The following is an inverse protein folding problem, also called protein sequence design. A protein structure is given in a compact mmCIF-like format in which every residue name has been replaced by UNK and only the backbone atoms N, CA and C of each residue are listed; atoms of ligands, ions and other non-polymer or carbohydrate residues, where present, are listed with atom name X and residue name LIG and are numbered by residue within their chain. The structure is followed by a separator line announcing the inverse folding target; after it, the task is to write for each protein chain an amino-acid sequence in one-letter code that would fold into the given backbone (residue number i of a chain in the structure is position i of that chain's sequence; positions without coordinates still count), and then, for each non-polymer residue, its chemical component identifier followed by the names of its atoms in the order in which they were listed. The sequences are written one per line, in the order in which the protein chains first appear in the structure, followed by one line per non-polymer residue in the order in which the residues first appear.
data_IF_732769937159
#
_entry.id   IF_732769937159
#
_cell.length_a   1.000
_cell.length_b   1.000
_cell.length_c   1.000
_cell.angle_alpha   90.00
_cell.angle_beta   90.00
_cell.angle_gamma   90.00
#
_symmetry.space_group_name_H-M   'P 1'
#
loop_
_entity.id
_entity.type
_entity.pdbx_description
1 polymer ?
#
# COMPACT_ATOMS: atom_id res chain seq x y z
N UNK A 1 -3.45 -5.29 -18.35
CA UNK A 1 -2.21 -6.40 -18.47
C UNK A 1 -2.91 -7.03 -16.61
N UNK A 2 -3.17 -8.52 -16.57
CA UNK A 2 -3.94 -8.68 -15.46
C UNK A 2 -2.48 -9.41 -14.64
N UNK A 3 -2.18 -9.02 -13.45
CA UNK A 3 -0.59 -9.49 -12.77
C UNK A 3 -1.70 -10.20 -12.14
N UNK A 4 -1.59 -11.63 -12.08
CA UNK A 4 -2.39 -12.77 -12.07
C UNK A 4 -1.17 -13.03 -10.43
N UNK A 5 -1.26 -12.84 -9.28
CA UNK A 5 -0.14 -13.17 -8.19
C UNK A 5 -0.76 -14.49 -7.91
N UNK A 6 0.65 -15.67 -7.89
CA UNK A 6 -0.02 -16.87 -7.80
C UNK A 6 0.31 -17.50 -6.21
N UNK A 7 -0.16 -17.86 -5.86
CA UNK A 7 -0.99 -18.24 -4.22
C UNK A 7 0.79 -18.42 -3.77
N UNK A 8 1.93 -19.15 -4.15
CA UNK A 8 3.25 -19.20 -3.93
C UNK A 8 4.18 -17.64 -3.61
N UNK A 9 3.66 -16.60 -4.29
CA UNK A 9 4.77 -15.43 -4.65
C UNK A 9 3.71 -14.70 -3.22
N UNK A 10 3.22 -15.27 -2.38
CA UNK A 10 2.89 -14.86 -0.88
C UNK A 10 3.54 -15.24 0.01
N UNK A 11 4.40 -16.80 -0.75
CA UNK A 11 4.74 -16.72 0.64
C UNK A 11 4.54 -16.74 2.32
N UNK A 12 5.36 -16.68 3.20
CA UNK A 12 5.21 -16.13 4.55
C UNK A 12 3.97 -15.60 4.31
N UNK A 13 3.48 -14.65 3.79
CA UNK A 13 2.09 -14.09 3.57
C UNK A 13 0.67 -14.57 3.85
N UNK A 14 0.82 -15.72 2.43
CA UNK A 14 -0.38 -17.15 3.00
C UNK A 14 -0.31 -17.57 4.67
N UNK A 15 0.23 -17.41 5.39
CA UNK A 15 0.62 -18.03 6.55
C UNK A 15 0.04 -16.89 7.45
N UNK A 16 -0.02 -16.00 6.95
CA UNK A 16 -0.46 -14.89 7.78
C UNK A 16 -1.80 -14.28 7.21
N UNK A 17 -1.98 -14.49 6.40
CA UNK A 17 -3.52 -14.21 5.84
C UNK A 17 -4.09 -15.30 6.53
N UNK A 18 -4.24 -16.23 6.53
CA UNK A 18 -4.80 -17.51 7.78
C UNK A 18 -4.61 -17.12 9.10
N UNK A 19 -4.46 -16.36 9.67
CA UNK A 19 -4.86 -15.79 10.87
C UNK A 19 -5.84 -14.57 11.04
N UNK A 20 -6.32 -14.35 9.41
CA UNK A 20 -7.61 -13.27 9.51
C UNK A 20 -8.68 -14.21 9.87
N UNK A 21 -9.45 -13.62 11.08
CA UNK A 21 -10.47 -14.17 10.97
C UNK A 21 -11.78 -13.65 9.82
N UNK A 22 -12.68 -14.43 8.83
CA UNK A 22 -13.57 -13.59 8.18
C UNK A 22 -14.39 -12.96 9.36
N UNK A 23 -14.57 -11.56 8.92
CA UNK A 23 -15.35 -10.13 9.12
C UNK A 23 -14.62 -10.13 10.44
N UNK A 24 -13.34 -10.34 10.54
CA UNK A 24 -13.18 -9.78 11.56
C UNK A 24 -12.55 -8.08 10.93
N UNK A 25 -12.96 -6.66 12.01
CA UNK A 25 -12.08 -5.67 12.03
C UNK A 25 -10.77 -5.47 11.34
N UNK A 26 -11.10 -4.61 10.25
CA UNK A 26 -9.63 -4.22 9.07
C UNK A 26 -8.66 -4.19 10.62
N UNK A 27 -7.30 -4.51 10.69
CA UNK A 27 -6.21 -3.52 11.37
C UNK A 27 -6.18 -2.33 11.22
N UNK A 28 -5.89 -0.92 12.14
CA UNK A 28 -5.77 0.25 11.50
C UNK A 28 -4.68 0.51 10.78
N UNK A 29 -3.56 0.03 10.37
CA UNK A 29 -3.37 0.45 9.32
C UNK A 29 -3.83 -0.11 7.78
N UNK A 30 -4.81 -0.55 7.78
CA UNK A 30 -5.73 -1.01 6.68
C UNK A 30 -6.99 0.14 7.03
N UNK A 31 -7.48 0.66 7.92
CA UNK A 31 -8.04 1.54 8.30
C UNK A 31 -7.66 2.79 7.84
N UNK A 32 -6.23 2.97 7.91
CA UNK A 32 -6.26 4.43 7.81
C UNK A 32 -5.73 4.69 6.30
N UNK A 33 -5.05 3.23 5.83
CA UNK A 33 -5.16 3.39 4.04
C UNK A 33 -6.37 3.75 3.21
N UNK A 34 -7.34 3.00 3.88
CA UNK A 34 -8.71 3.23 3.02
C UNK A 34 -9.23 4.93 3.52
N UNK A 35 -9.09 5.68 4.53
CA UNK A 35 -9.29 6.55 4.92
C UNK A 35 -8.58 7.62 3.65
N UNK A 36 -7.70 7.55 3.73
CA UNK A 36 -6.16 8.17 2.89
C UNK A 36 -6.61 7.89 1.18
N UNK A 37 -7.25 6.20 0.99
CA UNK A 37 -7.37 6.34 -0.34
C UNK A 37 -8.62 7.12 -0.81
N UNK A 38 -9.71 7.53 0.26
CA UNK A 38 -10.84 8.52 -0.56
C UNK A 38 -10.88 9.88 -0.52
N UNK A 39 -9.68 10.09 0.21
CA UNK A 39 -9.22 11.30 -0.15
C UNK A 39 -8.68 12.07 -1.72
N UNK A 40 -8.38 11.10 -1.94
CA UNK A 40 -7.79 11.60 -3.87
C UNK A 40 -7.78 10.10 -4.40
N UNK A 41 -8.35 10.19 -5.67
CA UNK A 41 -7.92 9.63 -6.67
C UNK A 41 -6.19 9.04 -7.26
N UNK A 42 -5.68 9.68 -6.88
CA UNK A 42 -4.11 9.17 -7.04
C UNK A 42 -3.22 8.29 -6.04
N UNK A 43 -3.87 8.80 -4.75
CA UNK A 43 -3.29 8.04 -3.47
C UNK A 43 -3.00 6.74 -3.26
N UNK A 44 -3.45 5.65 -3.96
CA UNK A 44 -3.34 3.92 -3.67
C UNK A 44 -2.51 3.77 -4.61
N UNK A 45 -2.56 4.78 -6.15
CA UNK A 45 -1.36 4.60 -7.16
C UNK A 45 0.20 4.80 -6.99
N UNK A 46 -0.37 5.88 -6.05
CA UNK A 46 1.07 6.55 -5.46
C UNK A 46 1.35 5.64 -4.34
N UNK A 47 0.79 5.31 -3.47
CA UNK A 47 1.56 4.63 -2.27
C UNK A 47 1.90 3.14 -2.55
N UNK A 48 1.23 2.53 -4.07
CA UNK A 48 1.60 1.26 -4.93
C UNK A 48 2.96 1.10 -4.89
N UNK A 49 3.27 2.39 -5.91
CA UNK A 49 4.13 2.79 -6.79
C UNK A 49 5.35 2.83 -5.85
N UNK A 50 5.40 3.17 -4.64
CA UNK A 50 6.57 3.70 -3.45
C UNK A 50 6.40 2.25 -2.69
N UNK A 51 5.42 1.44 -2.57
CA UNK A 51 6.05 -0.22 -2.20
C UNK A 51 6.59 -0.68 -3.08
N UNK A 52 6.51 -0.58 -4.18
CA UNK A 52 6.82 -2.11 -4.99
C UNK A 52 7.92 -1.23 -6.04
N UNK A 53 8.54 -0.24 -5.69
CA UNK A 53 9.73 0.06 -6.53
C UNK A 53 10.78 0.32 -5.90
N UNK A 54 12.23 -0.13 -6.19
CA UNK A 54 13.47 0.40 -5.56
C UNK A 54 13.56 1.56 -4.61
N UNK A 55 13.08 2.52 -5.45
CA UNK A 55 13.20 4.18 -5.71
C UNK A 55 12.20 5.17 -5.45
N UNK A 56 12.13 6.42 -5.01
CA UNK A 56 11.15 7.29 -5.17
C UNK A 56 11.54 7.50 -7.05
N UNK A 57 12.87 7.71 -7.68
CA UNK A 57 12.32 8.16 -8.52
C UNK A 57 12.06 7.14 -9.73
N UNK A 58 11.84 5.78 -9.24
CA UNK A 58 11.09 4.74 -9.87
C UNK A 58 9.62 4.98 -9.66
N UNK A 59 8.95 5.01 -8.78
CA UNK A 59 7.64 5.17 -8.18
C UNK A 59 7.52 6.71 -9.00
N UNK A 60 8.23 7.63 -9.10
CA UNK A 60 7.50 8.87 -9.81
C UNK A 60 7.30 8.55 -11.01
N UNK A 61 8.35 7.76 -12.00
CA UNK A 61 8.23 7.38 -13.40
C UNK A 61 6.97 6.37 -13.52
N UNK A 62 6.80 5.29 -12.26
CA UNK A 62 5.89 4.10 -12.16
C UNK A 62 4.49 5.06 -12.54
N UNK A 63 4.06 6.81 -11.83
CA UNK A 63 2.75 7.10 -11.55
C UNK A 63 2.87 8.45 -12.84
N UNK A 64 3.92 8.37 -13.71
CA UNK A 64 3.89 9.47 -14.52
C UNK A 64 3.76 10.76 -13.81
N UNK A 65 4.60 10.87 -12.83
CA UNK A 65 4.84 12.82 -12.46
C UNK A 65 6.39 13.33 -12.15
N UNK A 66 6.52 14.17 -11.75
CA UNK A 66 7.55 14.70 -11.43
C UNK A 66 7.82 14.40 -9.98
N UNK A 67 9.60 14.26 -9.75
CA UNK A 67 9.88 14.01 -8.32
C UNK A 67 9.21 14.85 -7.04
N UNK A 68 9.28 16.00 -7.71
CA UNK A 68 8.81 17.28 -6.84
C UNK A 68 7.14 16.75 -6.58
N UNK A 69 6.66 16.72 -7.58
CA UNK A 69 5.07 16.53 -7.54
C UNK A 69 5.13 15.11 -6.60
N UNK A 70 5.84 13.94 -6.61
CA UNK A 70 5.51 12.94 -6.04
C UNK A 70 5.93 12.97 -4.31
N UNK A 71 6.92 13.89 -4.03
CA UNK A 71 7.25 14.12 -3.05
C UNK A 71 6.10 15.02 -1.87
N UNK A 72 5.35 15.90 -2.47
CA UNK A 72 4.45 16.43 -2.11
C UNK A 72 2.83 15.38 -1.74
N UNK A 73 2.68 14.79 -2.82
CA UNK A 73 1.97 13.31 -2.70
C UNK A 73 2.34 12.77 -1.56
N UNK A 74 3.39 12.27 -1.27
CA UNK A 74 3.87 11.69 -0.04
C UNK A 74 3.64 12.50 1.07
N UNK A 75 4.09 13.49 1.48
CA UNK A 75 3.88 14.38 2.20
C UNK A 75 2.13 14.64 3.21
N UNK A 76 0.99 14.73 2.04
CA UNK A 76 -0.23 14.35 2.18
C UNK A 76 -0.41 13.13 2.37
N UNK A 77 -0.11 12.20 1.97
CA UNK A 77 -0.38 10.86 2.23
C UNK A 77 0.20 10.68 3.75
N UNK A 78 1.71 10.96 4.14
CA UNK A 78 1.78 10.65 5.24
C UNK A 78 1.14 11.16 6.20
N UNK A 79 0.28 12.48 6.09
CA UNK A 79 -0.01 13.14 7.30
C UNK A 79 -1.57 12.90 7.54
N UNK A 80 -2.08 12.19 6.19
CA UNK A 80 -3.39 11.25 6.67
C UNK A 80 -3.26 10.10 6.87
N UNK A 81 -2.08 8.98 6.93
CA UNK A 81 -1.75 7.86 7.34
C UNK A 81 -1.67 8.09 8.89
N UNK A 82 -0.60 9.24 9.49
CA UNK A 82 -0.06 9.45 10.56
C UNK A 82 1.39 8.40 10.64
N UNK A 83 2.18 7.73 9.81
CA UNK A 83 3.07 7.20 9.81
C UNK A 83 4.09 7.72 8.85
N UNK A 84 5.36 7.66 8.90
CA UNK A 84 6.42 8.03 7.28
C UNK A 84 6.22 6.50 6.75
N UNK A 85 6.05 7.08 5.37
CA UNK A 85 6.15 6.21 4.33
C UNK A 85 7.55 6.21 3.69
N UNK A 86 8.32 7.07 3.78
CA UNK A 86 9.79 7.02 2.94
C UNK A 86 10.65 6.20 3.75
N UNK A 87 10.45 5.52 4.99
CA UNK A 87 11.80 4.52 5.69
C UNK A 87 11.51 3.30 5.52
N UNK A 88 12.28 2.42 5.79
CA UNK A 88 12.62 1.04 5.50
C UNK A 88 11.39 0.20 6.34
N UNK A 89 11.11 0.63 7.41
CA UNK A 89 10.20 0.44 8.33
C UNK A 89 8.61 1.09 7.80
N UNK A 90 8.38 2.19 7.49
CA UNK A 90 7.36 2.73 7.11
C UNK A 90 6.59 1.51 5.66
N UNK A 91 7.52 1.48 4.83
CA UNK A 91 7.74 1.15 3.65
C UNK A 91 7.37 -0.59 3.60
N UNK A 92 8.14 -1.16 4.34
CA UNK A 92 7.38 -2.43 4.97
C UNK A 92 5.73 -2.38 5.28
N UNK A 93 5.46 -1.29 6.53
CA UNK A 93 4.00 -1.15 6.95
C UNK A 93 3.55 -1.17 5.91
N UNK A 94 3.41 0.04 5.07
CA UNK A 94 2.68 0.15 3.58
C UNK A 94 2.28 -1.01 2.65
N UNK A 95 3.67 -1.53 2.38
CA UNK A 95 3.21 -3.15 1.95
C UNK A 95 2.60 -4.06 2.29
N UNK A 96 2.63 -4.33 3.46
CA UNK A 96 1.65 -4.89 4.45
C UNK A 96 0.30 -4.79 4.01
N UNK A 97 -0.02 -3.04 4.85
CA UNK A 97 -1.32 -2.71 4.98
C UNK A 97 -2.01 -2.62 3.07
N UNK A 98 -1.50 -3.16 2.18
CA UNK A 98 -1.59 -3.16 0.81
C UNK A 98 -2.03 -4.26 0.83
N UNK A 99 -1.40 -4.94 1.03
CA UNK A 99 -1.67 -6.79 0.56
C UNK A 99 -2.56 -7.07 1.26
N UNK A 100 -2.74 -6.78 2.84
CA UNK A 100 -3.88 -6.85 3.63
C UNK A 100 -5.05 -6.64 3.19
N UNK A 101 -5.24 -4.86 2.36
CA UNK A 101 -6.32 -4.67 1.81
C UNK A 101 -6.74 -5.53 0.76
N UNK A 102 -5.83 -5.84 -0.08
CA UNK A 102 -5.93 -6.52 -1.62
C UNK A 102 -6.96 -7.84 -0.93
N UNK A 103 -6.07 -8.49 0.16
CA UNK A 103 -6.51 -10.02 0.74
C UNK A 103 -8.26 -9.60 0.90
N UNK A 104 -8.59 -8.51 1.75
CA UNK A 104 -9.91 -8.71 2.58
C UNK A 104 -10.81 -8.15 1.65
N UNK A 105 -10.09 -7.90 0.17
CA UNK A 105 -11.20 -7.49 -1.16
C UNK A 105 -11.30 -8.58 -2.31
N UNK A 106 -10.23 -9.57 -1.94
CA UNK A 106 -10.69 -10.61 -2.90
C UNK A 106 -11.10 -12.06 -2.29
N UNK A 107 -11.09 -11.93 -1.03
CA UNK A 107 -11.53 -13.28 0.00
C UNK A 107 -13.19 -12.92 0.27
N UNK A 108 -13.86 -12.03 -0.36
CA UNK A 108 -15.28 -12.01 -0.49
C UNK A 108 -16.02 -12.08 -1.71
#
# INVERSE_FOLDING_TARGET
MSVWFHADDLGALALLAQLIAPGAEPPPDVRDLERAAADSPWMLATLHAVATTASLRSAAIGVNVHHSTLQDRLTHAEALLGWPVRTPRGRLRLHLALTLRHLARGGA
#
